data_IF_539577202948
#
_entry.id   IF_539577202948
#
_cell.length_a   1.000
_cell.length_b   1.000
_cell.length_c   1.000
_cell.angle_alpha   90.00
_cell.angle_beta   90.00
_cell.angle_gamma   90.00
#
_symmetry.space_group_name_H-M   'P 1'
#
loop_
_entity.id
_entity.type
_entity.pdbx_description
1 polymer ?
#
# COMPACT_ATOMS: atom_id res chain seq x y z
N UNK A 1 21.07 31.71 11.04
CA UNK A 1 20.75 30.80 10.04
C UNK A 1 19.06 31.38 10.23
N UNK A 2 18.36 31.73 8.79
CA UNK A 2 16.90 31.04 9.37
C UNK A 2 16.65 30.35 10.29
N UNK A 3 15.40 29.94 11.27
CA UNK A 3 15.36 28.90 11.23
C UNK A 3 14.75 27.73 10.33
N UNK A 4 14.88 26.68 10.26
CA UNK A 4 14.62 25.37 9.57
C UNK A 4 13.22 25.20 9.68
N UNK A 5 12.12 25.08 8.75
CA UNK A 5 10.79 24.83 8.73
C UNK A 5 10.73 23.02 8.99
N UNK A 6 9.77 22.50 9.54
CA UNK A 6 9.33 20.89 9.40
C UNK A 6 9.09 20.37 7.97
N UNK A 7 8.90 20.70 6.94
CA UNK A 7 8.96 20.13 5.81
C UNK A 7 10.52 20.46 5.51
N UNK A 8 11.24 21.12 5.64
CA UNK A 8 13.01 21.51 5.20
C UNK A 8 13.20 20.22 5.97
N UNK A 9 13.16 20.06 7.13
CA UNK A 9 13.86 19.15 8.07
C UNK A 9 13.04 17.49 8.21
N UNK A 10 12.12 17.22 7.18
CA UNK A 10 11.19 16.42 7.22
C UNK A 10 11.86 15.00 6.54
N UNK A 11 12.07 14.03 7.93
CA UNK A 11 12.94 12.87 7.48
C UNK A 11 12.51 11.40 6.39
N UNK A 12 11.07 11.97 5.80
CA UNK A 12 10.63 11.20 5.00
C UNK A 12 10.90 11.34 3.65
N UNK A 13 10.15 10.35 2.71
CA UNK A 13 10.90 11.05 1.38
C UNK A 13 9.55 11.69 0.79
N UNK A 14 8.88 12.31 0.83
CA UNK A 14 8.01 13.43 0.74
C UNK A 14 8.90 14.29 -0.28
N UNK A 15 7.96 15.54 -0.97
CA UNK A 15 8.60 16.22 -1.82
C UNK A 15 7.44 17.44 -1.42
N UNK A 16 8.09 19.08 -1.12
CA UNK A 16 7.08 19.66 -0.49
C UNK A 16 7.35 20.79 -1.33
N UNK A 17 6.31 21.27 -2.22
CA UNK A 17 5.71 22.55 -2.50
C UNK A 17 5.44 23.84 -2.38
N UNK A 18 5.69 24.77 -2.35
CA UNK A 18 5.00 26.04 -2.33
C UNK A 18 5.11 26.46 -0.68
N UNK A 19 6.39 26.01 0.21
CA UNK A 19 6.92 26.20 0.84
C UNK A 19 5.87 25.40 2.72
N UNK A 20 5.53 24.46 2.06
CA UNK A 20 4.78 23.09 2.39
C UNK A 20 3.31 23.06 2.42
N UNK A 21 3.05 23.69 1.72
CA UNK A 21 1.49 23.68 1.50
C UNK A 21 1.08 22.19 0.54
N UNK A 22 1.93 22.16 -0.61
CA UNK A 22 1.58 20.89 -1.34
C UNK A 22 2.51 19.47 -0.54
N UNK A 23 2.12 18.64 -0.52
CA UNK A 23 2.92 17.30 -0.38
C UNK A 23 2.56 16.23 -0.77
N UNK A 24 3.72 15.83 -1.89
CA UNK A 24 3.80 14.56 -2.75
C UNK A 24 4.43 13.58 -2.62
N UNK A 25 4.04 11.83 -2.92
CA UNK A 25 5.10 11.06 -2.54
C UNK A 25 6.75 11.15 -3.51
N UNK A 26 7.26 10.26 -3.25
CA UNK A 26 8.14 10.18 -3.51
C UNK A 26 8.08 10.10 -5.21
N UNK A 27 7.55 9.79 -5.65
CA UNK A 27 6.78 9.10 -7.19
C UNK A 27 6.03 10.36 -8.04
N UNK A 28 5.85 11.39 -7.49
CA UNK A 28 5.28 12.27 -7.85
C UNK A 28 5.56 12.75 -9.44
N UNK A 29 6.89 12.12 -10.03
CA UNK A 29 6.42 12.86 -10.93
C UNK A 29 5.91 11.65 -12.01
N UNK A 30 5.76 10.25 -11.49
CA UNK A 30 4.62 9.17 -12.37
C UNK A 30 3.06 10.16 -12.51
N UNK A 31 3.10 10.97 -11.62
CA UNK A 31 1.57 12.15 -12.08
C UNK A 31 1.60 12.55 -13.08
N UNK A 32 2.56 13.05 -14.06
CA UNK A 32 2.41 13.30 -15.48
C UNK A 32 2.02 12.13 -16.07
N UNK A 33 2.13 11.11 -16.50
CA UNK A 33 1.87 9.62 -16.86
C UNK A 33 0.09 9.64 -16.61
N UNK A 34 0.03 9.52 -15.75
CA UNK A 34 -1.73 9.77 -14.82
C UNK A 34 -2.40 11.34 -15.80
N UNK A 35 -1.78 12.26 -15.92
CA UNK A 35 -1.95 13.92 -16.37
C UNK A 35 -2.61 13.05 -18.17
N UNK A 36 -1.97 12.49 -18.49
CA UNK A 36 -1.49 12.36 -19.96
C UNK A 36 -2.56 11.52 -20.53
N UNK A 37 -2.78 10.25 -19.64
CA UNK A 37 -3.46 9.63 -19.82
C UNK A 37 -5.15 9.96 -19.58
N UNK A 38 -5.47 10.89 -18.86
CA UNK A 38 -6.79 11.76 -18.59
C UNK A 38 -6.93 12.86 -19.77
N UNK A 39 -5.71 13.42 -19.75
CA UNK A 39 -5.90 14.86 -20.78
C UNK A 39 -6.10 14.12 -22.09
N UNK A 40 -5.55 13.51 -22.90
CA UNK A 40 -4.88 12.65 -24.20
C UNK A 40 -6.40 12.70 -24.83
N UNK A 41 -6.86 11.73 -23.98
CA UNK A 41 -8.62 10.85 -25.15
C UNK A 41 -9.38 12.12 -24.89
N UNK A 42 -9.82 12.80 -24.03
CA UNK A 42 -10.22 14.11 -23.86
C UNK A 42 -10.27 14.73 -24.90
N UNK A 43 -9.16 14.97 -25.18
CA UNK A 43 -8.22 16.23 -26.23
C UNK A 43 -8.89 15.67 -27.62
N UNK A 44 -8.50 14.12 -28.12
CA UNK A 44 -9.06 13.86 -29.06
C UNK A 44 -9.83 13.73 -29.39
N UNK A 45 -11.11 13.41 -28.02
CA UNK A 45 -12.23 13.40 -28.25
C UNK A 45 -12.90 14.55 -28.49
N UNK A 46 -12.26 15.80 -28.26
CA UNK A 46 -13.04 17.04 -28.53
C UNK A 46 -13.07 17.17 -29.57
N UNK A 47 -11.95 17.38 -30.30
CA UNK A 47 -11.37 17.94 -31.37
C UNK A 47 -12.12 16.49 -32.51
N UNK A 48 -12.22 15.53 -32.73
CA UNK A 48 -12.82 14.62 -33.39
C UNK A 48 -13.96 14.11 -33.69
N UNK A 49 -14.39 14.46 -31.96
CA UNK A 49 -15.84 13.66 -31.82
C UNK A 49 -16.81 14.97 -31.76
N UNK A 50 -16.35 15.26 -30.43
CA UNK A 50 -17.55 16.40 -29.73
C UNK A 50 -17.61 17.63 -31.07
N UNK A 51 -16.46 17.77 -32.00
CA UNK A 51 -16.44 18.72 -32.74
C UNK A 51 -17.43 18.85 -34.07
N UNK A 52 -17.36 17.35 -34.12
CA UNK A 52 -18.43 17.24 -35.13
C UNK A 52 -19.52 16.78 -34.89
N UNK A 53 -19.82 16.35 -34.04
CA UNK A 53 -21.14 16.60 -33.45
C UNK A 53 -21.84 17.84 -32.57
N UNK A 54 -21.54 18.93 -32.80
CA UNK A 54 -21.48 20.54 -32.70
C UNK A 54 -22.34 20.58 -33.90
N UNK A 55 -21.28 20.19 -34.97
CA UNK A 55 -22.31 21.04 -35.94
C UNK A 55 -23.63 20.29 -36.51
N UNK A 56 -23.19 18.32 -36.24
CA UNK A 56 -24.77 18.04 -36.52
C UNK A 56 -26.23 18.31 -35.83
N UNK A 57 -25.26 18.94 -34.80
CA UNK A 57 -26.99 19.28 -33.46
C UNK A 57 -26.57 20.82 -33.48
N UNK A 58 -25.96 21.42 -34.05
CA UNK A 58 -26.49 23.14 -34.08
C UNK A 58 -27.87 23.66 -33.51
N UNK A 59 -28.88 23.04 -33.82
CA UNK A 59 -30.12 23.66 -33.97
C UNK A 59 -30.49 23.72 -32.24
N UNK A 60 -30.35 22.84 -31.61
CA UNK A 60 -30.60 23.04 -29.93
C UNK A 60 -29.50 23.17 -29.24
N UNK A 61 -28.63 23.56 -29.84
CA UNK A 61 -27.32 23.67 -28.50
C UNK A 61 -26.65 22.98 -27.73
N UNK A 62 -27.13 21.24 -28.13
CA UNK A 62 -27.17 20.05 -27.93
C UNK A 62 -25.75 19.79 -28.07
N UNK A 63 -25.30 20.09 -29.12
CA UNK A 63 -23.86 19.79 -29.54
C UNK A 63 -22.68 20.57 -28.92
N UNK A 64 -23.31 21.57 -28.05
CA UNK A 64 -22.04 22.28 -27.46
C UNK A 64 -22.62 22.15 -25.92
N UNK A 65 -23.43 21.57 -25.24
CA UNK A 65 -23.61 20.65 -24.19
C UNK A 65 -22.79 19.73 -23.79
N UNK A 66 -22.62 18.63 -25.35
CA UNK A 66 -21.45 17.39 -25.10
C UNK A 66 -20.06 18.14 -25.01
N UNK A 67 -19.27 18.41 -25.69
CA UNK A 67 -18.22 19.74 -25.41
C UNK A 67 -18.14 20.14 -24.00
N UNK A 68 -18.92 20.96 -23.79
CA UNK A 68 -19.05 22.01 -22.12
C UNK A 68 -18.87 20.57 -21.48
N UNK A 69 -19.77 19.32 -21.18
CA UNK A 69 -19.58 18.64 -20.46
C UNK A 69 -18.57 17.66 -20.26
N UNK A 70 -18.02 17.46 -21.44
CA UNK A 70 -16.47 16.98 -21.38
C UNK A 70 -15.45 17.81 -20.80
N UNK A 71 -15.65 18.61 -20.82
CA UNK A 71 -14.16 19.51 -20.46
C UNK A 71 -14.35 20.14 -18.88
N UNK A 72 -15.90 20.29 -18.31
CA UNK A 72 -15.57 20.70 -16.86
C UNK A 72 -15.53 19.06 -16.61
N UNK A 73 -16.57 18.01 -16.47
CA UNK A 73 -15.65 16.60 -16.08
C UNK A 73 -14.39 16.58 -16.04
N UNK A 74 -13.85 16.59 -17.10
CA UNK A 74 -12.59 16.51 -17.19
C UNK A 74 -11.68 17.07 -16.18
N UNK A 75 -11.54 19.08 -16.14
CA UNK A 75 -11.35 19.52 -15.01
C UNK A 75 -11.85 19.04 -13.52
N UNK A 76 -13.12 19.08 -13.09
CA UNK A 76 -13.09 18.05 -12.15
C UNK A 76 -12.25 16.59 -11.37
N UNK A 77 -11.98 15.56 -12.79
CA UNK A 77 -11.20 14.64 -12.68
C UNK A 77 -10.05 14.94 -12.14
N UNK A 78 -9.43 15.60 -12.50
CA UNK A 78 -7.85 16.53 -12.76
C UNK A 78 -7.49 17.17 -11.88
N UNK A 79 -8.73 17.79 -11.10
CA UNK A 79 -8.85 18.50 -9.63
C UNK A 79 -8.73 17.51 -8.60
N UNK A 80 -9.77 16.01 -8.84
CA UNK A 80 -9.75 15.18 -7.99
C UNK A 80 -8.43 14.65 -7.52
N UNK A 81 -7.43 14.03 -8.88
CA UNK A 81 -6.50 13.36 -8.90
C UNK A 81 -5.32 14.56 -8.24
N UNK A 82 -5.27 16.13 -8.90
CA UNK A 82 -4.70 16.85 -7.80
C UNK A 82 -4.58 16.76 -6.01
N UNK A 83 -6.31 16.80 -5.41
CA UNK A 83 -6.20 16.36 -4.69
C UNK A 83 -5.74 15.17 -4.08
N UNK A 84 -5.96 14.23 -4.39
CA UNK A 84 -5.48 12.79 -4.19
C UNK A 84 -3.93 12.51 -3.93
N UNK A 85 -3.40 13.39 -4.56
CA UNK A 85 -1.10 13.34 -5.09
C UNK A 85 -0.60 14.41 -4.40
N UNK A 86 -1.53 15.62 -4.02
CA UNK A 86 -0.81 16.85 -3.74
C UNK A 86 -1.00 17.11 -1.97
N UNK A 87 -1.42 15.98 -1.42
CA UNK A 87 -1.57 16.57 0.24
C UNK A 87 -1.45 15.36 1.29
N UNK A 88 -1.15 15.80 2.40
CA UNK A 88 -1.28 14.81 3.54
C UNK A 88 -2.15 13.44 3.65
N UNK A 89 -1.63 12.36 3.18
CA UNK A 89 -2.50 11.41 3.31
C UNK A 89 -2.93 11.14 4.61
N UNK A 90 -2.23 11.44 5.51
CA UNK A 90 -2.79 11.11 6.99
C UNK A 90 -1.48 10.46 7.82
N UNK A 91 -0.46 11.40 7.40
CA UNK A 91 1.42 11.36 8.11
C UNK A 91 1.08 11.25 9.76
N UNK A 92 1.48 10.00 10.50
CA UNK A 92 1.43 10.08 11.78
C UNK A 92 3.23 10.61 12.27
N UNK A 93 2.90 11.60 12.73
CA UNK A 93 4.00 12.03 13.53
C UNK A 93 5.26 11.44 14.20
N UNK A 94 6.97 11.29 13.69
CA UNK A 94 7.43 10.25 14.55
C UNK A 94 7.74 10.91 16.11
N UNK A 95 8.45 9.55 16.70
CA UNK A 95 8.71 10.06 18.29
C UNK A 95 10.21 10.91 17.91
N UNK A 96 10.67 11.02 19.21
CA UNK A 96 12.09 11.43 19.11
C UNK A 96 12.86 10.68 19.52
N UNK A 97 12.35 9.54 20.49
CA UNK A 97 12.38 8.64 21.26
C UNK A 97 10.92 7.48 21.52
N UNK A 98 11.68 6.17 21.52
CA UNK A 98 10.65 5.31 21.73
C UNK A 98 9.69 5.46 22.95
N UNK A 99 8.45 5.09 22.73
CA UNK A 99 7.81 5.07 24.00
C UNK A 99 8.00 4.37 25.28
N UNK A 100 8.60 5.18 26.30
CA UNK A 100 8.71 4.83 27.54
C UNK A 100 7.82 4.20 28.24
N UNK A 101 6.63 3.92 28.18
CA UNK A 101 5.10 3.17 29.13
C UNK A 101 5.39 2.05 28.70
N UNK A 102 6.01 1.60 27.92
CA UNK A 102 5.78 0.27 27.53
C UNK A 102 7.49 -0.72 27.82
N UNK A 103 7.86 -0.23 28.62
CA UNK A 103 8.91 -1.32 29.28
C UNK A 103 8.49 -1.99 30.29
N UNK A 104 7.74 -2.78 30.06
CA UNK A 104 7.55 -4.10 31.42
C UNK A 104 9.05 -4.34 31.97
N UNK A 105 9.07 -3.63 33.16
CA UNK A 105 10.15 -5.11 33.87
C UNK A 105 9.97 -6.11 33.86
N UNK A 106 10.42 -7.31 33.32
CA UNK A 106 9.63 -9.07 33.23
C UNK A 106 10.72 -9.06 34.63
N UNK A 107 10.12 -9.22 36.03
CA UNK A 107 10.43 -9.62 37.30
C UNK A 107 10.16 -11.18 37.64
N UNK A 108 10.11 -12.15 36.69
CA UNK A 108 9.52 -13.13 36.96
C UNK A 108 11.07 -13.95 35.91
N UNK A 109 11.77 -13.25 35.83
CA UNK A 109 13.25 -14.63 35.90
C UNK A 109 13.23 -14.98 37.22
N UNK A 110 12.51 -16.24 37.76
CA UNK A 110 13.41 -17.00 38.34
C UNK A 110 14.75 -16.51 39.59
N UNK A 111 14.68 -16.30 40.74
CA UNK A 111 16.00 -16.22 41.63
C UNK A 111 17.05 -17.47 41.40
N UNK A 112 17.69 -17.58 40.33
CA UNK A 112 18.66 -18.21 40.06
C UNK A 112 19.64 -17.69 40.80
N UNK A 113 20.09 -18.54 42.26
CA UNK A 113 21.26 -17.98 42.85
C UNK A 113 22.85 -17.91 41.72
N UNK A 114 23.42 -16.54 41.30
CA UNK A 114 24.78 -16.88 41.32
C UNK A 114 25.26 -16.88 40.00
N UNK A 115 23.93 -15.60 39.14
CA UNK A 115 24.78 -15.14 38.01
C UNK A 115 24.21 -13.53 37.82
N UNK A 116 25.40 -12.90 37.29
CA UNK A 116 24.72 -11.30 37.18
C UNK A 116 24.26 -11.70 35.59
N UNK A 117 23.02 -11.55 35.48
CA UNK A 117 22.15 -11.37 34.09
C UNK A 117 21.68 -10.05 33.99
N UNK A 118 22.26 -9.06 33.29
CA UNK A 118 21.58 -7.56 32.87
C UNK A 118 20.28 -8.03 32.16
N UNK A 119 19.06 -7.33 32.89
CA UNK A 119 18.17 -7.64 32.39
C UNK A 119 17.90 -6.92 30.92
N UNK A 120 17.56 -8.01 29.84
CA UNK A 120 17.32 -7.56 28.36
C UNK A 120 15.98 -6.79 28.44
N UNK A 121 16.04 -5.35 27.82
CA UNK A 121 14.45 -4.75 28.50
C UNK A 121 14.44 -5.17 26.72
N UNK A 122 13.61 -5.98 26.63
CA UNK A 122 12.77 -6.51 25.73
C UNK A 122 11.64 -5.91 25.59
N UNK A 123 11.80 -5.12 24.41
CA UNK A 123 10.37 -3.97 23.53
C UNK A 123 10.14 -4.70 22.72
N UNK A 124 8.34 -5.47 23.25
CA UNK A 124 7.65 -6.00 22.99
C UNK A 124 7.25 -5.25 21.33
N UNK A 125 7.50 -6.18 20.74
CA UNK A 125 7.09 -5.94 18.81
C UNK A 125 5.82 -5.67 18.69
N UNK A 126 5.33 -6.27 19.27
CA UNK A 126 3.53 -5.88 19.45
C UNK A 126 2.43 -5.70 20.76
N UNK A 127 2.09 -4.43 20.53
CA UNK A 127 0.95 -4.82 21.49
C UNK A 127 -0.38 -4.59 21.22
N UNK A 128 -1.63 -4.71 22.23
CA UNK A 128 -2.57 -4.93 22.25
C UNK A 128 -3.52 -3.63 22.37
N UNK A 129 -4.18 -3.08 21.41
CA UNK A 129 -5.10 -2.04 21.69
C UNK A 129 -6.48 -2.40 21.64
N UNK A 130 -7.35 -2.11 22.59
CA UNK A 130 -8.99 -2.16 22.65
C UNK A 130 -9.45 -1.12 21.59
N UNK A 131 -10.14 -1.69 20.47
CA UNK A 131 -11.24 -0.87 19.57
C UNK A 131 -12.67 -1.51 19.23
N UNK A 132 -13.43 -0.92 19.75
CA UNK A 132 -15.08 -1.01 19.90
C UNK A 132 -14.74 -2.32 20.74
N UNK A 133 -14.37 -2.69 21.68
CA UNK A 133 -14.56 -3.86 22.46
C UNK A 133 -13.92 -4.63 22.19
N UNK A 134 -12.69 -5.14 21.07
CA UNK A 134 -12.16 -6.20 20.78
C UNK A 134 -10.60 -5.42 20.44
N UNK A 135 -9.87 -6.70 21.32
CA UNK A 135 -8.25 -6.52 21.32
C UNK A 135 -7.89 -6.56 19.84
N UNK A 136 -7.00 -5.84 19.85
CA UNK A 136 -6.26 -5.38 18.46
C UNK A 136 -4.80 -4.72 18.26
N UNK A 137 -4.12 -6.46 17.63
CA UNK A 137 -2.64 -5.97 17.68
C UNK A 137 -2.36 -5.43 16.67
N UNK A 138 -1.55 -4.55 17.56
CA UNK A 138 -0.49 -3.08 17.19
C UNK A 138 0.81 -3.76 17.03
N UNK A 139 1.87 -3.51 16.00
CA UNK A 139 3.13 -3.32 15.68
C UNK A 139 3.83 -2.05 15.86
N UNK A 140 5.27 -2.47 16.66
CA UNK A 140 5.65 -1.33 16.43
C UNK A 140 6.85 -1.13 15.18
N UNK A 141 6.60 0.83 14.82
CA UNK A 141 7.77 0.97 13.96
C UNK A 141 8.85 1.61 14.31
N UNK A 142 9.74 0.64 14.11
CA UNK A 142 11.31 1.16 14.22
C UNK A 142 11.75 2.30 13.96
N UNK A 143 11.55 2.77 12.15
CA UNK A 143 11.82 4.00 11.58
C UNK A 143 11.37 5.38 11.91
N UNK A 144 9.94 4.88 12.87
CA UNK A 144 8.95 6.13 13.06
C UNK A 144 9.09 6.55 14.99
N UNK A 145 9.58 5.28 15.56
CA UNK A 145 10.17 5.22 16.86
C UNK A 145 8.36 5.50 17.49
N UNK A 146 7.64 4.54 17.01
CA UNK A 146 5.83 4.72 17.36
C UNK A 146 5.76 3.10 17.37
N UNK A 147 4.76 2.94 18.13
CA UNK A 147 3.57 2.04 18.13
C UNK A 147 2.30 2.27 17.34
N UNK A 148 2.33 1.46 16.13
CA UNK A 148 1.48 1.97 15.10
C UNK A 148 -0.06 2.17 15.39
N UNK A 149 -0.58 3.28 15.53
CA UNK A 149 -1.81 3.23 15.80
C UNK A 149 -3.15 2.32 14.64
N UNK A 150 -4.06 2.15 15.42
CA UNK A 150 -4.75 0.73 14.71
C UNK A 150 -5.32 1.24 13.14
N UNK A 151 -5.24 0.29 12.28
CA UNK A 151 -5.06 0.79 10.68
C UNK A 151 -4.16 1.73 10.55
N UNK A 152 -2.94 1.77 11.14
CA UNK A 152 -1.94 2.45 10.69
C UNK A 152 -0.93 1.10 10.36
N UNK A 153 -0.08 1.79 8.51
CA UNK A 153 1.54 1.23 8.58
C UNK A 153 2.66 1.65 8.35
N UNK A 154 3.55 1.37 7.97
CA UNK A 154 4.61 2.42 7.69
C UNK A 154 4.85 1.32 6.27
N UNK A 155 4.68 3.00 5.23
CA UNK A 155 5.26 2.79 4.14
C UNK A 155 6.50 2.89 3.77
N UNK A 156 7.51 2.01 3.25
CA UNK A 156 9.21 2.23 3.27
C UNK A 156 9.38 2.56 1.96
N UNK A 157 8.80 2.93 1.13
CA UNK A 157 8.77 4.20 -0.05
C UNK A 157 8.58 5.31 0.05
N UNK A 158 7.30 5.78 0.80
CA UNK A 158 7.53 7.04 1.39
C UNK A 158 8.16 7.64 2.39
N UNK A 159 8.47 6.58 3.40
CA UNK A 159 9.15 5.92 4.50
C UNK A 159 8.03 6.99 5.97
N UNK A 160 7.48 6.71 6.00
CA UNK A 160 6.60 7.18 6.86
C UNK A 160 5.61 6.13 7.51
N UNK A 161 4.81 6.45 8.65
CA UNK A 161 3.85 5.60 9.15
C UNK A 161 2.45 6.68 8.24
N UNK A 162 1.51 5.88 8.09
CA UNK A 162 0.16 6.60 7.53
C UNK A 162 -1.09 5.93 7.92
N UNK A 163 -1.94 7.23 8.44
CA UNK A 163 -3.17 6.80 9.60
C UNK A 163 -4.17 5.84 8.43
N UNK A 164 -4.49 4.63 8.63
CA UNK A 164 -5.83 3.87 7.87
C UNK A 164 -4.98 4.05 6.81
N UNK A 165 -4.24 3.02 6.31
CA UNK A 165 -3.08 2.99 5.35
C UNK A 165 -4.06 1.51 4.29
N UNK A 166 -3.82 2.25 3.11
CA UNK A 166 -4.59 1.55 1.67
C UNK A 166 -3.86 1.08 0.82
N UNK A 167 -2.62 1.97 0.31
CA UNK A 167 -1.71 1.29 -0.30
C UNK A 167 -1.07 2.32 -0.83
N UNK A 168 0.46 2.57 -1.33
CA UNK A 168 1.32 3.27 -1.99
C UNK A 168 0.61 3.56 -3.79
N UNK A 169 0.25 4.24 -4.40
CA UNK A 169 -0.35 4.20 -5.98
C UNK A 169 1.04 5.13 -6.51
N UNK A 170 1.51 4.00 -7.20
CA UNK A 170 1.97 4.84 -8.25
C UNK A 170 1.53 6.13 -9.13
N UNK A 171 0.41 5.76 -9.87
CA UNK A 171 -0.21 6.73 -10.60
C UNK A 171 -0.58 7.94 -9.99
N UNK A 172 -0.68 7.77 -8.64
CA UNK A 172 -1.02 9.22 -8.18
C UNK A 172 0.43 9.75 -7.30
N UNK A 173 1.21 8.69 -7.53
CA UNK A 173 2.65 9.16 -6.99
C UNK A 173 2.59 9.15 -5.17
N UNK A 174 2.00 8.86 -4.36
CA UNK A 174 1.58 8.74 -3.62
C UNK A 174 1.30 7.55 -2.50
N UNK A 175 1.28 7.90 -1.04
CA UNK A 175 0.21 6.57 -0.33
C UNK A 175 -1.20 7.70 -0.14
N UNK A 176 -2.22 6.53 -0.33
CA UNK A 176 -3.67 6.56 -0.28
C UNK A 176 -3.97 6.18 1.32
N UNK A 177 -4.58 6.98 1.94
CA UNK A 177 -4.92 6.76 3.46
C UNK A 177 -5.85 7.93 4.10
N UNK A 178 -5.80 7.76 5.30
CA UNK A 178 -7.71 8.45 5.86
C UNK A 178 -7.49 9.76 5.13
N UNK A 179 -6.31 10.44 4.80
CA UNK A 179 -6.78 12.24 4.68
C UNK A 179 -6.92 12.18 3.03
N UNK A 180 -6.93 11.60 2.22
CA UNK A 180 -7.02 11.57 0.87
C UNK A 180 -7.86 10.02 0.13
N UNK A 181 -7.99 8.97 1.24
CA UNK A 181 -8.88 7.92 0.16
C UNK A 181 -10.19 8.47 -0.56
N UNK A 182 -10.93 9.73 0.31
CA UNK A 182 -12.11 9.94 -0.69
C UNK A 182 -12.08 10.40 -1.77
N UNK A 183 -11.36 11.24 -1.71
CA UNK A 183 -10.17 11.88 -3.04
C UNK A 183 -9.84 10.87 -3.75
N UNK A 184 -9.10 9.90 -4.08
CA UNK A 184 -8.57 8.65 -4.59
C UNK A 184 -9.86 7.95 -5.17
N UNK A 185 -11.02 7.74 -4.99
CA UNK A 185 -11.79 7.18 -4.46
C UNK A 185 -12.89 8.15 -5.39
N UNK A 186 -13.00 8.92 -5.17
CA UNK A 186 -13.82 10.06 -6.16
C UNK A 186 -13.07 10.12 -7.46
N UNK A 187 -11.93 10.51 -7.41
CA UNK A 187 -11.15 10.83 -8.60
C UNK A 187 -11.18 9.21 -9.56
N UNK A 188 -10.95 7.84 -8.99
CA UNK A 188 -11.13 6.67 -10.14
C UNK A 188 -12.38 6.50 -10.11
N UNK A 189 -13.68 6.55 -9.24
CA UNK A 189 -14.99 6.55 -9.91
C UNK A 189 -15.59 7.57 -10.91
N UNK A 190 -14.89 8.72 -10.72
CA UNK A 190 -15.86 9.75 -12.00
C UNK A 190 -14.21 10.00 -13.23
N UNK A 191 -13.00 8.92 -13.27
CA UNK A 191 -12.31 8.11 -14.33
C UNK A 191 -12.94 7.81 -14.92
N UNK A 192 -13.90 6.63 -14.46
CA UNK A 192 -14.26 5.58 -14.83
C UNK A 192 -16.03 6.19 -15.60
N UNK A 193 -16.62 7.09 -14.72
CA UNK A 193 -17.77 7.43 -15.50
C UNK A 193 -17.11 8.13 -16.56
N UNK A 194 -16.24 9.02 -16.58
CA UNK A 194 -15.67 9.93 -17.92
C UNK A 194 -15.12 9.10 -19.14
N UNK A 195 -14.58 7.64 -18.82
CA UNK A 195 -14.43 7.17 -19.64
C UNK A 195 -15.73 6.18 -20.36
N UNK A 196 -16.96 6.04 -19.83
CA UNK A 196 -18.23 5.64 -20.07
C UNK A 196 -18.67 7.06 -20.66
N UNK A 197 -18.75 7.76 -20.56
CA UNK A 197 -18.89 9.18 -20.69
C UNK A 197 -18.57 9.25 -22.73
N UNK A 198 -17.51 9.28 -22.75
CA UNK A 198 -16.55 9.39 -24.07
C UNK A 198 -16.72 8.27 -25.02
N UNK A 199 -16.59 6.40 -24.13
CA UNK A 199 -17.27 5.43 -24.78
C UNK A 199 -18.51 5.68 -25.66
N UNK A 200 -19.45 6.09 -24.73
CA UNK A 200 -20.79 5.84 -25.17
C UNK A 200 -21.22 6.80 -26.12
N UNK A 201 -20.68 8.57 -26.29
CA UNK A 201 -20.62 9.84 -27.31
C UNK A 201 -19.96 9.25 -28.40
N UNK A 202 -18.95 8.58 -28.68
CA UNK A 202 -17.77 7.90 -29.80
C UNK A 202 -18.81 6.88 -30.28
N UNK A 203 -19.58 5.70 -29.55
CA UNK A 203 -20.38 4.93 -30.47
C UNK A 203 -21.55 5.75 -30.79
N UNK A 204 -22.13 6.74 -29.85
CA UNK A 204 -23.01 7.55 -30.89
C UNK A 204 -22.91 8.08 -32.02
N UNK A 205 -21.50 8.16 -31.54
CA UNK A 205 -21.43 9.67 -33.47
C UNK A 205 -20.88 8.33 -34.41
N UNK A 206 -20.29 7.00 -34.18
CA UNK A 206 -20.58 6.25 -35.57
C UNK A 206 -21.60 5.64 -35.82
N UNK A 207 -23.22 5.68 -34.79
CA UNK A 207 -24.28 5.50 -35.30
C UNK A 207 -24.54 6.79 -36.13
N UNK A 208 -24.10 7.59 -35.82
CA UNK A 208 -24.71 9.02 -36.41
C UNK A 208 -24.31 9.06 -37.70
N UNK A 209 -22.97 8.69 -38.04
CA UNK A 209 -21.83 8.26 -39.78
C UNK A 209 -22.83 7.37 -40.25
N UNK A 210 -23.42 6.29 -39.56
CA UNK A 210 -24.14 5.17 -40.42
C UNK A 210 -25.42 5.84 -40.77
N UNK A 211 -26.19 6.61 -40.14
CA UNK A 211 -27.25 6.83 -40.60
C UNK A 211 -27.42 8.13 -41.60
N UNK A 212 -26.35 8.93 -41.97
CA UNK A 212 -26.23 9.26 -42.44
C UNK A 212 -25.99 9.04 -43.82
N UNK A 213 -24.73 8.19 -44.14
CA UNK A 213 -24.03 7.49 -45.08
C UNK A 213 -24.79 6.59 -46.05
N UNK A 214 -26.12 6.38 -45.00
CA UNK A 214 -27.28 4.87 -45.27
C UNK A 214 -25.61 3.65 -45.72
N UNK A 215 -25.23 3.60 -44.16
CA UNK A 215 -23.70 2.96 -44.79
C UNK A 215 -23.57 1.71 -43.50
N UNK A 216 -22.71 0.95 -43.87
CA UNK A 216 -22.23 -0.24 -42.72
C UNK A 216 -21.80 0.21 -41.84
N UNK A 217 -21.39 -0.53 -40.55
CA UNK A 217 -20.56 -0.07 -39.44
C UNK A 217 -19.38 -0.02 -39.73
N UNK A 218 -18.60 -0.69 -40.83
CA UNK A 218 -17.38 -0.83 -41.02
C UNK A 218 -16.53 0.93 -41.88
N UNK A 219 -18.17 1.32 -42.48
CA UNK A 219 -17.54 2.47 -43.56
C UNK A 219 -17.56 3.46 -42.30
N UNK A 220 -18.31 3.87 -41.81
CA UNK A 220 -18.68 4.94 -40.80
C UNK A 220 -17.30 4.25 -39.74
N UNK A 221 -16.85 3.34 -38.98
CA UNK A 221 -15.57 3.27 -38.59
C UNK A 221 -14.01 3.82 -39.66
N UNK A 222 -14.37 3.27 -40.93
CA UNK A 222 -12.97 4.07 -41.30
C UNK A 222 -13.27 5.64 -41.89
N UNK A 223 -14.22 6.04 -41.64
CA UNK A 223 -14.71 7.47 -41.88
C UNK A 223 -14.12 8.35 -40.59
N UNK A 224 -14.73 7.69 -39.27
CA UNK A 224 -14.01 7.80 -37.93
C UNK A 224 -12.97 7.33 -37.51
N UNK A 225 -11.48 6.81 -37.47
CA UNK A 225 -10.86 5.86 -36.97
C UNK A 225 -10.71 6.31 -35.64
N UNK A 226 -10.34 7.61 -35.16
CA UNK A 226 -10.61 8.64 -34.37
C UNK A 226 -11.34 7.78 -32.97
N UNK A 227 -12.68 7.97 -33.33
CA UNK A 227 -13.49 7.41 -32.26
C UNK A 227 -13.38 5.72 -32.41
N UNK A 228 -13.24 5.11 -32.93
CA UNK A 228 -12.91 3.58 -33.05
C UNK A 228 -11.31 3.47 -32.12
N UNK A 229 -10.62 4.20 -32.27
CA UNK A 229 -9.40 4.15 -31.30
C UNK A 229 -9.86 4.81 -29.77
N UNK A 230 -10.56 5.67 -29.38
CA UNK A 230 -11.01 6.37 -28.22
C UNK A 230 -12.22 5.28 -27.51
N UNK A 231 -13.06 4.58 -28.90
CA UNK A 231 -13.84 3.09 -28.19
C UNK A 231 -12.96 2.06 -27.38
N UNK A 232 -11.69 1.87 -28.30
CA UNK A 232 -10.92 0.48 -28.07
C UNK A 232 -10.22 1.12 -26.61
N UNK A 233 -9.70 2.13 -26.46
CA UNK A 233 -8.91 2.75 -25.41
C UNK A 233 -9.95 3.46 -24.25
N UNK A 234 -10.95 3.42 -24.20
CA UNK A 234 -12.18 3.52 -22.96
C UNK A 234 -12.67 2.18 -22.53
N UNK A 235 -12.70 1.37 -23.69
CA UNK A 235 -12.96 -1.00 -23.26
C UNK A 235 -11.98 -1.12 -21.95
N UNK A 236 -10.38 -0.81 -22.84
CA UNK A 236 -9.57 -1.37 -22.09
C UNK A 236 -9.22 -0.81 -20.86
N UNK A 237 -9.94 0.52 -20.62
CA UNK A 237 -9.86 1.46 -19.46
C UNK A 237 -10.47 0.54 -18.83
N UNK A 238 -11.72 0.80 -18.79
CA UNK A 238 -12.86 0.25 -18.07
C UNK A 238 -12.37 -1.04 -17.78
N UNK A 239 -12.24 -1.78 -18.27
CA UNK A 239 -11.05 -3.11 -17.48
C UNK A 239 -10.75 -2.80 -15.79
N UNK A 240 -9.74 -2.06 -16.36
CA UNK A 240 -8.61 -1.67 -15.10
C UNK A 240 -9.49 -0.66 -14.31
N UNK A 241 -9.81 0.59 -14.54
CA UNK A 241 -9.98 1.68 -13.86
C UNK A 241 -11.79 1.42 -13.43
N UNK A 242 -12.44 1.39 -13.62
CA UNK A 242 -13.68 0.11 -13.77
C UNK A 242 -13.93 -0.91 -12.44
N UNK A 243 -12.68 -2.04 -12.63
CA UNK A 243 -12.68 -2.92 -11.81
C UNK A 243 -11.88 -2.34 -10.14
N UNK A 244 -11.55 -1.36 -10.25
CA UNK A 244 -10.99 -0.43 -9.31
C UNK A 244 -11.67 -0.44 -8.73
N UNK A 245 -12.77 0.86 -9.24
CA UNK A 245 -13.65 1.08 -8.43
C UNK A 245 -15.07 0.41 -7.82
N UNK A 246 -14.69 -0.77 -8.93
CA UNK A 246 -16.24 -2.47 -8.28
C UNK A 246 -15.33 -2.68 -6.77
N UNK A 247 -14.18 -2.87 -6.78
CA UNK A 247 -13.26 -3.15 -5.57
C UNK A 247 -13.33 -2.40 -4.67
N UNK A 248 -13.26 -1.09 -5.02
CA UNK A 248 -13.11 -0.02 -3.64
C UNK A 248 -14.50 0.39 -3.41
N UNK A 249 -15.56 0.46 -4.09
CA UNK A 249 -17.25 0.09 -3.27
C UNK A 249 -17.24 -0.96 -2.66
N UNK A 250 -16.75 -2.33 -3.01
CA UNK A 250 -16.35 -3.53 -1.72
C UNK A 250 -15.97 -3.16 -0.56
N UNK A 251 -14.77 -2.38 -0.83
CA UNK A 251 -13.91 -1.91 -0.09
C UNK A 251 -14.96 -1.22 1.49
N UNK A 252 -15.55 -0.07 0.98
CA UNK A 252 -16.04 1.06 1.10
C UNK A 252 -17.26 0.38 2.26
N UNK A 253 -18.09 -0.45 1.16
CA UNK A 253 -19.45 -1.57 1.85
C UNK A 253 -18.26 -2.39 3.07
N UNK A 254 -17.61 -2.97 3.36
CA UNK A 254 -17.17 -3.61 4.16
C UNK A 254 -16.46 -3.09 5.26
N UNK A 255 -16.32 -1.46 5.26
CA UNK A 255 -15.13 -0.98 5.70
C UNK A 255 -13.67 -0.93 5.99
N UNK A 256 -13.12 -1.96 5.40
CA UNK A 256 -12.12 -2.56 5.23
C UNK A 256 -10.72 -1.42 3.99
N UNK A 257 -9.60 -1.54 4.32
CA UNK A 257 -8.44 -0.96 3.41
C UNK A 257 -8.11 -1.80 2.69
N UNK A 258 -7.92 -1.74 1.37
CA UNK A 258 -6.78 -2.91 0.46
C UNK A 258 -5.99 -3.35 1.32
N UNK A 259 -5.15 -2.66 2.47
CA UNK A 259 -4.26 -3.83 3.18
C UNK A 259 -4.85 -4.02 3.84
N UNK A 260 -6.28 -4.10 4.67
CA UNK A 260 -6.49 -5.20 5.61
C UNK A 260 -7.38 -6.61 4.69
N UNK A 261 -7.86 -6.09 3.90
CA UNK A 261 -8.35 -6.95 2.78
C UNK A 261 -7.31 -8.21 2.42
N UNK A 262 -5.76 -7.67 2.04
CA UNK A 262 -4.65 -8.52 1.35
C UNK A 262 -4.28 -8.93 2.36
N UNK A 263 -4.15 -8.44 3.70
CA UNK A 263 -3.08 -8.55 4.98
C UNK A 263 -3.85 -10.15 5.62
N UNK A 264 -5.05 -9.67 6.23
CA UNK A 264 -6.03 -10.11 7.38
C UNK A 264 -6.82 -11.28 6.83
N UNK A 265 -7.56 -11.08 5.97
CA UNK A 265 -8.14 -11.90 5.03
C UNK A 265 -7.88 -13.35 5.70
N UNK A 266 -6.29 -13.84 5.49
CA UNK A 266 -6.16 -15.24 5.68
C UNK A 266 -6.13 -15.23 7.44
N UNK A 267 -6.26 -14.73 8.03
CA UNK A 267 -6.30 -14.74 9.38
C UNK A 267 -8.35 -14.73 10.07
N UNK A 268 -8.92 -14.91 9.06
CA UNK A 268 -10.14 -15.18 9.38
C UNK A 268 -10.79 -14.35 10.41
N UNK A 269 -10.14 -13.17 10.67
CA UNK A 269 -10.52 -11.86 11.81
C UNK A 269 -12.00 -11.06 11.54
N UNK A 270 -12.68 -10.82 12.41
CA UNK A 270 -13.75 -10.57 12.65
C UNK A 270 -13.17 -8.99 12.28
N UNK A 271 -14.27 -8.24 11.07
CA UNK A 271 -13.68 -6.76 10.69
C UNK A 271 -14.63 -6.06 11.85
N UNK A 272 -13.78 -5.60 12.91
CA UNK A 272 -13.85 -4.81 13.98
C UNK A 272 -14.65 -3.07 13.20
N UNK A 273 -14.51 -3.02 12.19
CA UNK A 273 -14.87 -1.45 11.79
C UNK A 273 -15.75 -1.75 10.76
N UNK A 274 -16.67 -2.58 10.38
CA UNK A 274 -18.13 -2.81 9.68
C UNK A 274 -18.87 -2.47 10.66
N UNK A 275 -19.31 -1.28 10.49
CA UNK A 275 -21.11 -0.63 10.76
C UNK A 275 -22.10 -0.31 9.93
N UNK A 276 -22.45 -2.21 9.00
CA UNK A 276 -23.30 -1.53 8.27
C UNK A 276 -22.99 -0.99 6.99
N UNK A 277 -23.19 -1.01 5.91
CA UNK A 277 -22.89 -0.48 4.81
C UNK A 277 -23.20 0.81 4.40
N UNK A 278 -24.54 1.27 4.50
CA UNK A 278 -24.25 2.42 4.69
C UNK A 278 -23.97 3.13 5.90
N UNK A 279 -23.36 3.28 6.87
CA UNK A 279 -23.04 3.42 7.55
C UNK A 279 -21.47 3.80 7.15
N UNK A 280 -20.66 2.60 6.40
CA UNK A 280 -19.28 3.02 6.63
C UNK A 280 -19.29 3.72 5.12
N UNK A 281 -20.68 3.81 3.85
CA UNK A 281 -20.26 4.76 2.86
C UNK A 281 -20.40 5.91 4.17
N UNK A 282 -21.51 6.17 4.27
CA UNK A 282 -21.49 7.46 5.13
C UNK A 282 -19.98 8.07 5.55
N UNK A 283 -19.48 7.15 6.31
CA UNK A 283 -18.22 7.50 6.99
C UNK A 283 -17.36 7.80 6.09
N UNK A 284 -17.18 7.27 5.06
CA UNK A 284 -16.58 7.64 3.74
C UNK A 284 -16.65 9.19 3.12
N UNK A 285 -18.20 9.67 2.93
CA UNK A 285 -18.59 10.52 1.89
C UNK A 285 -19.14 11.32 3.01
N UNK A 286 -19.32 11.64 3.99
CA UNK A 286 -20.33 12.79 4.83
C UNK A 286 -19.67 12.97 5.90
N UNK A 287 -18.40 12.36 6.18
CA UNK A 287 -17.68 13.26 7.33
C UNK A 287 -16.69 13.74 6.86
N UNK A 288 -15.97 14.96 7.79
CA UNK A 288 -15.31 15.78 8.05
C UNK A 288 -13.75 14.80 7.81
N UNK A 289 -13.34 15.03 6.98
CA UNK A 289 -11.47 15.00 6.91
C UNK A 289 -11.00 15.92 7.92
N UNK A 290 -9.89 14.80 8.81
CA UNK A 290 -9.65 15.25 10.04
C UNK A 290 -8.53 16.32 9.54
N UNK A 291 -7.72 16.98 10.50
CA UNK A 291 -6.72 18.01 10.12
C UNK A 291 -5.41 16.89 10.19
N UNK A 292 -4.14 17.53 9.33
CA UNK A 292 -3.06 16.96 9.67
C UNK A 292 -2.47 16.76 11.32
N UNK A 293 -1.93 16.09 11.58
CA UNK A 293 -1.24 15.70 12.97
C UNK A 293 0.28 16.65 12.64
N UNK A 294 0.49 16.67 11.44
CA UNK A 294 1.90 17.33 10.84
C UNK A 294 1.37 18.65 11.03
N UNK A 295 1.87 20.03 11.66
CA UNK A 295 2.34 21.00 10.88
C UNK A 295 3.25 21.32 10.12
N UNK A 296 3.70 20.64 9.15
CA UNK A 296 5.08 20.97 8.03
C UNK A 296 5.68 22.60 7.78
N UNK A 297 4.49 23.02 8.42
CA UNK A 297 4.99 24.75 8.37
C UNK A 297 5.34 25.59 9.26
N UNK A 298 5.52 24.90 10.47
CA UNK A 298 6.35 25.23 11.44
C UNK A 298 7.42 25.20 11.58
N UNK A 299 8.14 26.11 12.15
CA UNK A 299 9.30 26.41 12.42
C UNK A 299 9.51 24.88 13.37
N UNK A 300 10.90 24.15 13.06
CA UNK A 300 11.56 23.19 13.75
C UNK A 300 11.79 23.68 15.22
N UNK A 301 11.16 23.22 16.33
CA UNK A 301 11.95 23.26 17.65
C UNK A 301 12.72 22.10 17.90
N UNK A 302 14.13 23.71 17.97
CA UNK A 302 15.32 22.97 18.21
C UNK A 302 15.18 23.06 19.70
N UNK A 303 14.96 22.02 20.36
CA UNK A 303 14.84 21.41 21.56
C UNK A 303 16.48 21.50 22.40
N UNK A 304 16.47 22.56 23.57
CA UNK A 304 17.46 22.73 24.41
C UNK A 304 17.47 21.24 25.39
N UNK A 305 18.97 20.33 25.04
CA UNK A 305 19.16 19.15 25.46
C UNK A 305 18.44 19.01 26.91
N UNK A 306 17.52 18.31 27.47
CA UNK A 306 17.36 18.11 28.83
C UNK A 306 18.25 17.81 29.35
N UNK A 307 19.11 18.19 30.33
CA UNK A 307 20.11 17.52 31.00
C UNK A 307 19.51 16.29 31.87
N UNK A 308 19.95 15.29 31.54
CA UNK A 308 19.56 14.01 32.44
C UNK A 308 19.89 14.37 33.94
N UNK A 309 18.43 13.89 34.64
CA UNK A 309 18.24 13.81 35.99
C UNK A 309 19.91 14.21 36.71
N UNK A 310 19.91 14.96 37.46
CA UNK A 310 21.07 15.25 38.50
C UNK A 310 20.90 14.22 39.17
N UNK A 311 21.41 12.33 39.31
CA UNK A 311 22.03 11.93 40.03
C UNK A 311 22.20 12.48 41.42
N UNK A 312 21.63 12.30 42.35
CA UNK A 312 21.97 12.66 43.71
C UNK A 312 22.43 11.83 44.28
N UNK A 313 23.70 11.84 44.48
CA UNK A 313 24.32 10.75 45.62
C UNK A 313 24.23 11.43 46.86
N UNK A 314 24.01 10.60 47.61
CA UNK A 314 23.67 10.11 48.85
C UNK A 314 25.56 9.89 49.17
N UNK A 315 25.87 10.83 49.87
CA UNK A 315 27.17 10.51 50.66
C UNK A 315 26.95 8.95 51.34
N UNK A 316 28.09 8.20 51.39
CA UNK A 316 27.99 7.12 52.10
C UNK A 316 29.02 7.62 53.67
N UNK A 317 28.39 7.32 54.81
CA UNK A 317 28.86 7.70 56.11
C UNK A 317 29.99 6.65 55.69
N UNK A 318 31.12 7.19 56.50
CA UNK A 318 32.50 7.09 56.85
C UNK A 318 32.67 5.53 57.51
N UNK A 319 33.10 4.53 56.90
CA UNK A 319 33.82 3.60 57.80
C UNK A 319 35.38 2.96 57.77
N UNK A 320 35.72 3.49 58.10
CA UNK A 320 37.31 3.17 58.41
C UNK A 320 37.84 1.92 58.30
N UNK A 321 38.58 1.11 57.41
CA UNK A 321 39.23 0.01 57.31
C UNK A 321 40.14 0.06 55.64
N UNK A 322 41.22 0.51 55.66
CA UNK A 322 41.83 0.41 54.59
C UNK A 322 42.26 -1.27 53.57
N UNK A 323 42.63 -1.27 52.12
CA UNK A 323 43.83 -1.41 51.47
C UNK A 323 43.88 -0.95 50.21
N UNK A 324 45.06 -0.80 49.77
CA UNK A 324 45.38 0.06 48.31
C UNK A 324 44.94 -0.70 47.25
N UNK A 325 44.70 -0.37 46.42
CA UNK A 325 44.84 -0.98 44.76
C UNK A 325 44.61 0.13 44.07
N UNK A 326 44.97 0.00 42.73
CA UNK A 326 45.22 1.19 42.13
C UNK A 326 44.62 1.37 41.05
N UNK A 327 44.47 2.84 40.31
CA UNK A 327 43.71 3.79 39.31
C UNK A 327 43.75 3.03 37.92
N UNK A 328 42.72 2.27 37.59
CA UNK A 328 42.45 2.50 36.15
C UNK A 328 41.55 3.36 35.07
N UNK A 329 41.99 4.32 34.32
CA UNK A 329 41.24 4.98 33.99
C UNK A 329 41.05 3.98 32.57
N UNK A 330 40.01 3.88 32.21
CA UNK A 330 39.40 3.83 30.68
C UNK A 330 38.45 4.10 30.07
N UNK A 331 37.71 5.17 29.08
CA UNK A 331 37.01 5.84 28.68
C UNK A 331 35.93 4.81 27.89
N UNK A 332 35.02 5.33 27.70
CA UNK A 332 33.70 5.64 26.73
C UNK A 332 33.93 4.81 26.00
N UNK A 333 33.42 3.83 25.25
CA UNK A 333 33.08 2.90 24.04
C UNK A 333 32.01 1.97 23.96
N UNK A 334 30.63 2.16 25.13
CA UNK A 334 29.51 0.94 25.30
C UNK A 334 28.55 1.55 24.44
N UNK A 335 29.09 2.71 23.16
CA UNK A 335 27.19 3.84 22.60
C UNK A 335 27.62 2.94 21.21
N UNK A 336 29.06 2.51 20.42
CA UNK A 336 29.26 1.79 19.02
C UNK A 336 28.79 0.65 19.23
N UNK A 337 29.02 -0.53 20.87
CA UNK A 337 28.77 -2.10 20.15
C UNK A 337 27.52 -2.24 20.37
N UNK A 338 26.49 -1.52 20.58
CA UNK A 338 24.99 -1.44 20.50
C UNK A 338 24.47 -1.34 19.50
N UNK A 339 25.00 -0.41 18.39
CA UNK A 339 24.91 -0.41 16.82
C UNK A 339 24.95 -1.41 16.20
N UNK A 340 26.85 -2.32 16.56
CA UNK A 340 27.18 -3.31 15.86
C UNK A 340 26.10 -4.59 16.04
N UNK A 341 26.03 -5.04 17.69
CA UNK A 341 24.63 -6.02 17.85
C UNK A 341 23.33 -5.78 16.98
N UNK A 342 22.69 -4.22 16.89
CA UNK A 342 21.91 -4.35 16.13
C UNK A 342 21.70 -4.33 14.59
N UNK A 343 23.15 -4.52 13.66
CA UNK A 343 23.56 -4.91 12.08
C UNK A 343 23.66 -6.65 12.58
N UNK A 344 24.11 -7.05 13.78
CA UNK A 344 24.09 -8.43 13.45
C UNK A 344 23.36 -9.10 13.45
N UNK A 345 22.04 -8.97 14.06
CA UNK A 345 20.73 -9.36 14.42
C UNK A 345 19.78 -9.56 13.40
N UNK A 346 19.79 -8.51 12.62
CA UNK A 346 19.55 -8.23 11.09
C UNK A 346 20.15 -9.63 10.07
N UNK A 347 21.18 -9.73 10.27
CA UNK A 347 21.85 -11.07 9.12
C UNK A 347 21.04 -12.38 9.68
N UNK A 348 21.33 -12.71 11.00
CA UNK A 348 20.81 -14.35 11.29
C UNK A 348 19.32 -14.35 10.97
N UNK A 349 18.33 -13.52 11.66
CA UNK A 349 16.78 -13.58 10.99
C UNK A 349 16.54 -13.58 9.56
N UNK A 350 17.57 -13.33 8.56
CA UNK A 350 17.21 -13.56 7.27
C UNK A 350 17.46 -15.04 7.26
N UNK A 351 18.65 -15.59 7.68
CA UNK A 351 19.19 -17.56 7.23
C UNK A 351 17.78 -18.35 7.97
N UNK A 352 17.27 -17.68 8.88
CA UNK A 352 16.31 -18.64 9.37
C UNK A 352 15.02 -18.92 8.63
N UNK A 353 14.79 -17.70 7.73
CA UNK A 353 13.91 -17.86 7.34
C UNK A 353 14.24 -18.46 5.96
N UNK A 354 15.41 -18.90 5.52
CA UNK A 354 15.85 -19.61 3.97
C UNK A 354 15.71 -21.22 4.63
N UNK A 355 15.81 -21.46 5.74
CA UNK A 355 15.89 -22.82 6.05
C UNK A 355 14.90 -23.53 6.69
N UNK A 356 13.59 -23.07 6.50
CA UNK A 356 12.83 -23.45 6.82
C UNK A 356 12.15 -24.00 5.77
N UNK A 357 12.42 -23.56 4.23
CA UNK A 357 12.14 -24.31 3.19
C UNK A 357 13.14 -25.70 2.73
N UNK A 358 13.98 -25.88 2.96
CA UNK A 358 14.38 -26.70 2.26
C UNK A 358 14.90 -28.56 3.26
N UNK A 359 13.94 -29.04 4.18
CA UNK A 359 13.80 -30.51 4.12
C UNK A 359 12.86 -31.32 4.09
N UNK A 360 12.56 -32.43 3.32
CA UNK A 360 11.98 -33.08 3.77
C UNK A 360 12.65 -34.59 2.61
N UNK A 361 13.43 -35.37 3.28
CA UNK A 361 14.04 -36.19 2.95
C UNK A 361 13.96 -37.95 3.60
N UNK A 362 13.96 -39.03 3.14
CA UNK A 362 12.72 -40.03 3.62
C UNK A 362 13.32 -41.45 3.80
N UNK A 363 11.80 -42.12 3.85
CA UNK A 363 11.90 -43.63 3.92
C UNK A 363 12.23 -44.25 5.57
N UNK A 364 11.10 -44.75 6.05
CA UNK A 364 11.18 -46.54 6.06
C UNK A 364 9.57 -46.78 6.16
N UNK A 365 9.74 -48.25 5.34
CA UNK A 365 8.15 -49.29 5.49
C UNK A 365 8.50 -50.24 6.37
N UNK A 366 7.02 -50.83 7.12
CA UNK A 366 6.98 -52.32 6.82
C UNK A 366 5.63 -52.44 7.57
N UNK A 367 4.95 -53.24 7.17
CA UNK A 367 3.92 -54.61 6.75
C UNK A 367 3.78 -54.77 8.06
N UNK A 368 1.70 -55.93 7.80
CA UNK A 368 1.46 -56.69 8.77
C UNK A 368 0.03 -56.70 8.86
N UNK A 369 -0.94 -57.61 8.03
CA UNK A 369 -1.82 -58.69 8.59
C UNK A 369 -2.01 -58.64 9.84
N UNK A 370 -3.76 -59.17 10.34
CA UNK A 370 -5.08 -59.34 9.50
C UNK A 370 -5.78 -60.16 10.55
N UNK A 371 -7.32 -60.13 10.49
CA UNK A 371 -7.94 -61.01 11.14
C UNK A 371 -8.98 -60.74 12.22
N UNK A 372 -10.34 -60.92 12.08
CA UNK A 372 -11.49 -60.93 12.55
C UNK A 372 -11.43 -60.81 14.07
N UNK A 373 -13.34 -60.25 14.52
CA UNK A 373 -13.77 -60.61 16.27
C UNK A 373 -14.98 -59.72 16.44
N UNK A 374 -16.23 -60.80 16.68
CA UNK A 374 -17.14 -60.22 16.46
C UNK A 374 -17.60 -59.41 17.66
N UNK A 375 -18.78 -58.29 18.17
CA UNK A 375 -19.90 -58.25 18.90
C UNK A 375 -19.88 -56.53 19.79
N UNK A 376 -20.82 -55.75 19.61
CA UNK A 376 -21.86 -54.79 20.61
C UNK A 376 -21.20 -54.53 21.63
N UNK A 377 -21.30 -52.96 21.33
CA UNK A 377 -21.78 -52.29 22.20
C UNK A 377 -20.98 -51.04 22.16
N UNK A 378 -22.10 -49.49 22.21
CA UNK A 378 -22.13 -48.17 22.13
C UNK A 378 -21.25 -47.70 22.71
N UNK A 379 -20.84 -46.46 23.23
CA UNK A 379 -21.19 -44.86 22.37
C UNK A 379 -19.99 -44.34 21.75
N UNK A 380 -20.02 -42.88 21.65
CA UNK A 380 -19.36 -41.76 20.71
C UNK A 380 -18.78 -41.82 20.09
N UNK A 381 -19.67 -40.88 18.86
CA UNK A 381 -18.54 -40.01 17.52
C UNK A 381 -19.13 -38.72 17.14
N UNK A 382 -17.70 -38.00 17.39
CA UNK A 382 -17.19 -37.11 17.10
C UNK A 382 -17.28 -36.98 15.85
N UNK A 383 -17.38 -35.70 14.93
CA UNK A 383 -17.43 -35.30 13.63
C UNK A 383 -17.00 -36.47 12.79
N UNK A 384 -17.01 -36.48 11.34
CA UNK A 384 -16.56 -36.65 10.10
C UNK A 384 -17.49 -36.10 8.91
N UNK A 385 -17.40 -35.40 7.94
CA UNK A 385 -17.57 -34.76 6.62
C UNK A 385 -18.45 -36.47 5.32
N UNK A 386 -18.82 -35.60 4.49
CA UNK A 386 -19.67 -36.04 3.15
C UNK A 386 -18.37 -35.46 2.29
N UNK A 387 -17.77 -36.37 1.69
CA UNK A 387 -17.43 -35.93 0.03
C UNK A 387 -18.31 -34.88 -0.59
N UNK A 388 -17.61 -34.78 -1.26
CA UNK A 388 -18.39 -33.69 -2.60
C UNK A 388 -17.03 -34.46 -3.88
N UNK A 389 -17.74 -35.14 -4.29
CA UNK A 389 -17.43 -35.63 -6.15
C UNK A 389 -16.85 -34.30 -7.09
N UNK A 390 -16.16 -34.39 -7.91
CA UNK A 390 -16.08 -34.32 -9.59
C UNK A 390 -15.89 -32.82 -10.42
N UNK A 391 -14.96 -32.66 -11.12
CA UNK A 391 -14.49 -32.25 -12.28
C UNK A 391 -14.27 -30.72 -12.23
N UNK A 392 -13.56 -30.50 -13.07
CA UNK A 392 -12.29 -30.83 -13.66
C UNK A 392 -11.69 -29.19 -14.63
N UNK A 393 -10.05 -29.24 -14.46
CA UNK A 393 -9.66 -27.53 -14.85
C UNK A 393 -8.16 -28.46 -15.87
N UNK A 394 -8.23 -28.19 -17.06
CA UNK A 394 -7.32 -28.57 -17.74
C UNK A 394 -6.14 -27.06 -17.73
N UNK A 395 -4.78 -27.65 -17.13
CA UNK A 395 -3.39 -27.59 -18.13
C UNK A 395 -2.67 -26.70 -19.10
N UNK A 396 -2.30 -26.04 -18.44
CA UNK A 396 -0.95 -25.73 -19.34
C UNK A 396 -0.04 -25.95 -18.39
N UNK A 397 1.13 -26.42 -19.13
CA UNK A 397 2.65 -26.79 -18.61
C UNK A 397 3.33 -26.13 -19.71
N UNK A 398 4.23 -25.08 -19.36
CA UNK A 398 5.75 -24.62 -20.02
C UNK A 398 6.56 -25.32 -18.86
N UNK A 399 7.77 -26.16 -20.13
CA UNK A 399 8.98 -26.35 -19.01
C UNK A 399 10.43 -25.51 -19.61
N UNK A 400 11.32 -25.45 -19.16
CA UNK A 400 12.67 -24.24 -19.10
C UNK A 400 13.62 -24.69 -19.83
N UNK A 401 14.29 -23.92 -19.85
CA UNK A 401 15.91 -23.70 -19.98
C UNK A 401 16.29 -22.95 -21.48
N UNK A 402 17.18 -22.00 -21.22
CA UNK A 402 18.69 -21.80 -21.30
C UNK A 402 19.45 -20.45 -21.40
N UNK A 403 20.86 -20.18 -20.67
CA UNK A 403 21.02 -18.67 -20.53
C UNK A 403 21.52 -18.85 -21.88
N UNK A 404 22.56 -17.13 -22.33
CA UNK A 404 23.74 -16.77 -23.36
C UNK A 404 24.80 -17.99 -23.04
N UNK A 405 25.64 -16.94 -24.56
CA UNK A 405 26.79 -16.26 -24.43
C UNK A 405 27.29 -16.80 -26.39
N UNK A 406 27.95 -15.70 -26.12
CA UNK A 406 28.58 -14.76 -28.01
C UNK A 406 29.75 -15.84 -28.30
N UNK A 407 29.31 -15.44 -29.38
CA UNK A 407 30.69 -15.48 -30.72
C UNK A 407 30.80 -15.71 -31.72
N UNK A 408 30.47 -14.39 -32.73
CA UNK A 408 31.36 -14.20 -33.76
C UNK A 408 32.13 -15.13 -34.79
N UNK A 409 31.77 -15.51 -36.19
CA UNK A 409 32.67 -15.27 -37.07
C UNK A 409 31.86 -15.93 -38.55
N UNK A 410 32.40 -15.23 -39.43
CA UNK A 410 32.09 -14.64 -41.36
C UNK A 410 32.36 -16.13 -41.51
N UNK A 411 31.52 -16.58 -42.78
CA UNK A 411 31.93 -16.59 -44.26
C UNK A 411 30.55 -16.62 -45.64
N UNK A 412 30.55 -15.72 -46.40
CA UNK A 412 30.47 -15.72 -47.87
C UNK A 412 29.85 -17.25 -48.15
N UNK A 413 29.02 -17.71 -49.19
CA UNK A 413 29.29 -17.74 -50.32
C UNK A 413 28.33 -18.29 -51.30
N UNK A 414 26.84 -17.67 -52.29
CA UNK A 414 27.05 -18.11 -53.71
C UNK A 414 26.31 -19.18 -54.21
N UNK A 415 25.34 -18.88 -54.87
CA UNK A 415 25.06 -19.65 -56.26
C UNK A 415 23.24 -19.84 -55.60
N UNK A 416 22.33 -19.81 -56.17
CA UNK A 416 22.21 -20.25 -57.98
C UNK A 416 20.86 -20.88 -57.96
N UNK A 417 19.77 -20.81 -58.99
CA UNK A 417 18.69 -21.65 -60.08
C UNK A 417 17.64 -22.45 -59.08
N UNK A 418 16.90 -21.96 -60.04
CA UNK A 418 15.56 -22.89 -60.29
C UNK A 418 15.43 -24.37 -60.67
N UNK A 419 13.82 -24.64 -59.89
CA UNK A 419 13.01 -25.16 -60.81
C UNK A 419 11.66 -24.99 -59.81
#
# INVERSE_FOLDING_TARGET
MAPNRVYEAWKGSNKFLFGGRLIFGPDAKSLLISLVLVIVPVIIFCIFVARHLRHEFSSYNAGYAILVVAVIFNIYVLILLFLTSARDPGIIPRNLHPPEEDFRYDSSVSIDIGGRQTPSLQFPRTKEVMVNGLPVRVKYCDTCMLYRPPRCSHCSICNNCVQRFDHHCPWVGQCIGLRNYRYFFMFVSSATLLCIYVFSISAFYIKVLMDHNHGTVWKAMKESPASVILMAYCFIALWFVGGLTGFHLYLIGTNQTTYENFRYRADSRINVYNQGCINNFREVFCTKVPPSKNNFRALVQEEVQRQPPQVVTQEPESDTGGDHRSKVEDDLDIGEDLLKISQRRNIEGFDEEIRSRGSNGPYHTSEGDSVLGSDRRAPTVRSDERHSSRRRSESWEIEPDVLANSNVTETRSYVSSRQ
#
